data_IF_760380766497
#
_entry.id   IF_760380766497
#
_cell.length_a   1.000
_cell.length_b   1.000
_cell.length_c   1.000
_cell.angle_alpha   90.00
_cell.angle_beta   90.00
_cell.angle_gamma   90.00
#
_symmetry.space_group_name_H-M   'P 1'
#
loop_
_entity.id
_entity.type
_entity.pdbx_description
1 polymer ?
#
# COMPACT_ATOMS: atom_id res chain seq x y z
N UNK A 1 -16.49 15.45 5.94
CA UNK A 1 -15.73 14.80 4.43
C UNK A 1 -15.76 13.46 4.94
N UNK A 2 -15.64 12.55 3.62
CA UNK A 2 -15.96 11.28 3.36
C UNK A 2 -14.43 10.66 3.18
N UNK A 3 -14.01 9.68 4.33
CA UNK A 3 -12.59 9.10 3.94
C UNK A 3 -12.54 8.44 2.47
N UNK A 4 -11.55 8.43 1.93
CA UNK A 4 -11.18 7.78 0.96
C UNK A 4 -11.32 5.93 1.06
N UNK A 5 -11.81 5.72 0.20
CA UNK A 5 -12.11 3.89 0.67
C UNK A 5 -11.15 3.21 -0.24
N UNK A 6 -10.44 3.99 -1.06
CA UNK A 6 -9.25 3.09 -2.61
C UNK A 6 -8.15 4.17 -2.16
N UNK A 7 -7.34 4.03 -2.08
CA UNK A 7 -6.06 4.67 -1.99
C UNK A 7 -4.86 4.17 -3.13
N UNK A 8 -4.02 5.10 -3.77
CA UNK A 8 -3.15 4.18 -4.64
C UNK A 8 -2.00 4.97 -4.37
N UNK A 9 -0.62 4.36 -3.54
CA UNK A 9 0.64 4.80 -3.31
C UNK A 9 1.53 4.60 -4.05
N UNK A 10 2.30 5.34 -4.94
CA UNK A 10 3.20 5.11 -5.82
C UNK A 10 4.61 5.02 -5.03
N UNK A 11 5.94 4.85 -5.55
CA UNK A 11 7.07 5.32 -5.06
C UNK A 11 7.44 4.20 -3.21
N UNK A 12 6.03 3.30 -3.15
CA UNK A 12 6.16 3.15 -2.15
C UNK A 12 6.77 1.49 -1.02
N UNK A 13 8.25 1.76 -1.53
CA UNK A 13 9.21 0.83 -1.08
C UNK A 13 10.29 1.02 0.08
N UNK A 14 10.03 2.59 0.15
CA UNK A 14 10.81 3.33 1.02
C UNK A 14 10.62 4.31 1.53
N UNK A 15 11.19 5.25 2.47
CA UNK A 15 10.71 6.90 2.22
C UNK A 15 9.36 7.20 2.94
N UNK A 16 9.02 8.33 2.19
CA UNK A 16 7.75 9.01 2.93
C UNK A 16 6.35 8.44 1.88
N UNK A 17 6.58 7.75 0.84
CA UNK A 17 5.54 6.94 0.05
C UNK A 17 5.37 5.30 1.11
N UNK A 18 6.21 5.05 1.63
CA UNK A 18 6.41 3.67 2.56
C UNK A 18 5.59 4.27 3.80
N UNK A 19 6.02 5.96 4.54
CA UNK A 19 5.18 5.90 5.66
C UNK A 19 4.34 6.13 5.74
N UNK A 20 3.22 6.87 4.06
CA UNK A 20 1.81 7.11 4.04
C UNK A 20 1.22 5.23 4.06
N UNK A 21 1.67 4.63 3.89
CA UNK A 21 1.29 3.20 3.49
C UNK A 21 1.04 2.78 5.33
N UNK A 22 1.97 3.22 6.18
CA UNK A 22 1.88 2.78 7.83
C UNK A 22 0.65 3.57 8.15
N UNK A 23 1.20 5.20 7.67
CA UNK A 23 -0.36 5.86 8.56
C UNK A 23 -1.55 5.40 8.03
N UNK A 24 -1.49 5.25 6.31
CA UNK A 24 -3.25 5.04 6.59
C UNK A 24 -3.95 3.98 7.29
N UNK A 25 -2.87 2.89 7.27
CA UNK A 25 -3.64 1.30 8.11
C UNK A 25 -3.18 2.15 9.45
N UNK A 26 -2.79 3.18 10.12
CA UNK A 26 -3.31 3.03 11.70
C UNK A 26 -3.89 4.39 11.50
N UNK A 27 -5.37 4.99 10.88
CA UNK A 27 -6.48 5.57 10.74
C UNK A 27 -6.99 4.67 11.52
N UNK A 28 -8.24 5.00 12.73
CA UNK A 28 -9.29 4.68 12.84
C UNK A 28 -9.97 4.11 12.00
N UNK A 29 -10.68 4.31 10.73
CA UNK A 29 -11.27 4.23 9.88
C UNK A 29 -9.97 3.60 8.55
N UNK A 30 -9.79 2.81 8.28
CA UNK A 30 -8.74 2.43 7.18
C UNK A 30 -9.18 2.37 6.17
N UNK A 31 -8.40 3.10 4.93
CA UNK A 31 -9.19 2.70 3.61
C UNK A 31 -9.28 1.18 3.10
N UNK A 32 -10.54 1.21 3.33
CA UNK A 32 -10.52 -0.16 2.50
C UNK A 32 -10.18 -1.16 1.66
N UNK A 33 -9.18 -0.03 0.53
CA UNK A 33 -7.95 -0.77 -0.49
C UNK A 33 -6.77 0.02 -0.49
N UNK A 34 -5.81 -0.37 0.23
CA UNK A 34 -4.38 0.24 -0.39
C UNK A 34 -3.26 0.03 -1.43
N UNK A 35 -3.02 0.05 -2.45
CA UNK A 35 -2.43 -0.19 -3.37
C UNK A 35 -0.95 0.35 -3.43
N UNK A 36 -0.03 -0.23 -2.59
CA UNK A 36 1.53 0.20 -2.90
C UNK A 36 2.09 -0.23 -3.89
N UNK A 37 2.62 0.49 -4.96
CA UNK A 37 3.52 0.56 -5.88
C UNK A 37 4.74 0.85 -5.90
N UNK A 38 5.45 0.10 -6.31
CA UNK A 38 6.72 0.41 -6.54
C UNK A 38 7.71 -0.92 -7.77
N UNK A 39 8.82 -0.79 -7.92
CA UNK A 39 9.33 -0.96 -8.77
C UNK A 39 9.97 -2.42 -8.74
N UNK A 40 10.34 -2.76 -7.43
CA UNK A 40 10.44 -4.51 -7.13
C UNK A 40 9.94 -4.67 -5.71
N UNK A 41 8.72 -5.16 -6.11
CA UNK A 41 7.76 -5.90 -4.44
C UNK A 41 9.01 -6.94 -4.10
N UNK A 42 9.13 -7.63 -4.48
CA UNK A 42 9.82 -8.92 -3.81
C UNK A 42 10.54 -8.60 -2.88
N UNK A 43 11.39 -7.55 -2.93
CA UNK A 43 12.37 -7.32 -1.76
C UNK A 43 11.64 -5.81 -1.04
N UNK A 44 10.60 -5.48 -1.11
CA UNK A 44 10.38 -3.95 -0.88
C UNK A 44 9.93 -3.99 0.90
N UNK A 45 10.07 -3.41 1.32
CA UNK A 45 9.59 -3.15 2.65
C UNK A 45 8.31 -3.16 3.14
N UNK A 46 7.63 -2.37 2.34
CA UNK A 46 6.05 -2.89 2.52
C UNK A 46 5.63 -3.83 1.92
N UNK A 47 6.33 -5.15 1.56
CA UNK A 47 5.83 -6.19 1.18
C UNK A 47 5.38 -7.08 2.82
N UNK A 48 6.34 -6.50 3.63
CA UNK A 48 5.93 -6.89 5.22
C UNK A 48 4.89 -6.21 5.76
N UNK A 49 3.82 -5.23 5.40
CA UNK A 49 3.05 -4.25 5.90
C UNK A 49 1.47 -5.50 5.57
N UNK A 50 1.46 -6.36 4.51
CA UNK A 50 0.25 -6.89 3.52
C UNK A 50 -0.38 -7.94 4.67
N UNK A 51 0.47 -8.45 5.65
CA UNK A 51 -0.38 -9.54 6.47
C UNK A 51 -1.18 -8.96 7.70
N UNK A 52 -0.82 -7.76 7.80
CA UNK A 52 -2.12 -7.39 9.32
C UNK A 52 -3.08 -6.62 8.81
N UNK A 53 -3.77 -6.50 7.71
CA UNK A 53 -5.50 -5.95 6.86
C UNK A 53 -5.91 -6.36 6.01
N UNK A 54 -7.16 -6.23 5.98
CA UNK A 54 -8.29 -7.29 5.19
C UNK A 54 -7.92 -6.59 4.12
N UNK A 55 -7.26 -6.90 3.25
CA UNK A 55 -6.63 -6.27 1.51
C UNK A 55 -5.54 -5.40 1.53
N UNK A 56 -4.89 -4.87 1.76
CA UNK A 56 -3.55 -4.42 1.38
C UNK A 56 -3.34 -5.11 -0.24
N UNK A 57 -3.71 -4.90 -1.17
CA UNK A 57 -3.19 -5.43 -2.20
C UNK A 57 -2.11 -5.43 -2.87
N UNK A 58 -0.62 -5.74 -2.72
CA UNK A 58 0.48 -5.22 -3.48
C UNK A 58 0.36 -5.60 -4.82
N UNK A 59 -0.70 -5.20 -5.52
CA UNK A 59 -0.63 -5.98 -7.03
C UNK A 59 0.29 -4.41 -8.02
N UNK A 60 1.56 -5.18 -7.63
CA UNK A 60 2.71 -4.78 -8.48
C UNK A 60 1.83 -4.80 -9.84
N UNK A 61 1.74 -3.68 -10.58
CA UNK A 61 1.40 -3.66 -11.94
C UNK A 61 2.70 -4.79 -12.44
N UNK A 62 2.20 -6.39 -13.04
CA UNK A 62 3.22 -7.19 -13.43
C UNK A 62 2.68 -6.38 -14.99
N UNK A 63 3.45 -6.41 -16.23
CA UNK A 63 2.90 -6.73 -17.10
C UNK A 63 2.68 -7.93 -17.65
N UNK A 64 1.50 -8.45 -17.71
CA UNK A 64 0.99 -9.26 -18.51
C UNK A 64 1.60 -9.40 -19.87
N UNK A 65 2.37 -10.12 -20.77
CA UNK A 65 3.05 -10.82 -21.58
C UNK A 65 2.49 -10.16 -22.78
#
# INVERSE_FOLDING_TARGET
MLAPKIVLVTGANRGIGLEFVKQFLLLKSPPKYIFACCRQPDTAEVRLIEDRCNGVFINLWKPTK
#
